data_IF_772069094718
#
_entry.id   IF_772069094718
#
_cell.length_a   1.000
_cell.length_b   1.000
_cell.length_c   1.000
_cell.angle_alpha   90.00
_cell.angle_beta   90.00
_cell.angle_gamma   90.00
#
_symmetry.space_group_name_H-M   'P 1'
#
loop_
_entity.id
_entity.type
_entity.pdbx_description
1 polymer ?
#
# COMPACT_ATOMS: atom_id res chain seq x y z
N UNK A 1 -3.54 14.03 -6.12
CA UNK A 1 -2.59 13.29 -5.59
C UNK A 1 -1.67 12.34 -6.00
N UNK A 2 -0.73 12.44 -5.69
CA UNK A 2 0.11 11.13 -5.65
C UNK A 2 0.01 10.06 -5.07
N UNK A 3 -0.62 9.03 -5.57
CA UNK A 3 -1.22 7.53 -5.48
C UNK A 3 -0.54 6.65 -6.08
N UNK A 4 0.01 5.83 -5.44
CA UNK A 4 0.84 4.62 -5.93
C UNK A 4 0.17 3.14 -4.67
N UNK A 5 -0.81 2.33 -5.50
CA UNK A 5 -0.54 1.00 -5.12
C UNK A 5 0.63 -0.15 -5.31
N UNK A 6 0.65 -0.33 -4.10
CA UNK A 6 2.61 -1.73 -4.16
C UNK A 6 1.80 -3.00 -4.23
N UNK A 7 1.79 -3.51 -5.25
CA UNK A 7 1.84 -5.25 -4.92
C UNK A 7 3.26 -5.98 -4.16
N UNK A 8 2.90 -6.48 -2.75
CA UNK A 8 3.78 -6.97 -2.08
C UNK A 8 4.78 -8.16 -2.69
N UNK A 9 4.92 -8.49 -3.82
CA UNK A 9 5.08 -10.00 -3.50
C UNK A 9 5.85 -10.35 -5.02
N UNK A 10 6.64 -10.64 -5.43
CA UNK A 10 7.56 -11.83 -6.78
C UNK A 10 6.00 -12.25 -7.70
N UNK A 11 5.42 -13.53 -6.53
CA UNK A 11 4.38 -14.19 -7.42
C UNK A 11 3.46 -14.00 -6.44
N UNK A 12 1.96 -13.99 -7.19
CA UNK A 12 0.62 -13.78 -6.59
C UNK A 12 -0.52 -13.32 -7.45
N UNK A 13 -1.05 -14.11 -8.16
CA UNK A 13 -1.97 -13.33 -9.47
C UNK A 13 -3.29 -13.01 -8.71
N UNK A 14 -3.78 -13.37 -7.32
CA UNK A 14 -4.84 -12.97 -6.58
C UNK A 14 -4.58 -11.51 -6.03
N UNK A 15 -3.80 -11.33 -5.69
CA UNK A 15 -2.63 -9.98 -5.12
C UNK A 15 -2.81 -9.07 -6.23
N UNK A 16 -2.18 -9.09 -7.58
CA UNK A 16 -2.55 -8.10 -8.84
C UNK A 16 -4.13 -7.80 -9.22
N UNK A 17 -4.87 -9.04 -8.97
CA UNK A 17 -6.38 -8.62 -9.25
C UNK A 17 -7.19 -8.16 -7.83
N UNK A 18 -6.98 -8.02 -6.57
CA UNK A 18 -6.68 -7.06 -5.46
C UNK A 18 -6.26 -5.78 -6.03
N UNK A 19 -5.17 -5.71 -6.18
CA UNK A 19 -4.39 -4.03 -6.52
C UNK A 19 -5.57 -3.80 -7.27
N UNK A 20 -5.40 -4.17 -8.82
CA UNK A 20 -6.22 -3.54 -9.75
C UNK A 20 -8.18 -3.32 -9.59
N UNK A 21 -8.71 -3.99 -8.91
CA UNK A 21 -9.97 -3.54 -7.94
C UNK A 21 -10.44 -2.39 -7.39
N UNK A 22 -8.95 -2.53 -6.55
CA UNK A 22 -8.86 -1.44 -5.37
C UNK A 22 -8.23 -0.16 -6.24
N UNK A 23 -7.60 0.16 -7.56
CA UNK A 23 -7.35 1.40 -8.35
C UNK A 23 -8.39 1.68 -9.13
N UNK A 24 -9.67 0.58 -9.87
CA UNK A 24 -10.17 0.77 -10.27
C UNK A 24 -11.43 1.42 -9.38
N UNK A 25 -11.81 0.98 -8.44
CA UNK A 25 -12.53 1.60 -7.75
C UNK A 25 -12.78 3.21 -7.33
N UNK A 26 -11.45 3.38 -6.50
CA UNK A 26 -11.00 4.53 -6.65
C UNK A 26 -10.83 5.40 -7.61
N UNK A 27 -10.21 5.23 -8.88
CA UNK A 27 -10.48 5.98 -10.16
C UNK A 27 -12.14 6.64 -10.70
N UNK A 28 -12.64 5.60 -10.16
CA UNK A 28 -14.01 5.53 -10.46
C UNK A 28 -14.66 6.70 -9.67
N UNK A 29 -14.40 6.57 -8.35
CA UNK A 29 -15.06 7.15 -7.68
C UNK A 29 -14.83 9.00 -7.05
N UNK A 30 -12.98 8.62 -7.47
CA UNK A 30 -12.68 10.02 -7.41
C UNK A 30 -12.39 10.39 -8.61
N UNK A 31 -13.19 11.19 -9.21
CA UNK A 31 -12.69 11.21 -11.07
C UNK A 31 -11.64 12.54 -10.94
N UNK A 32 -10.36 11.96 -11.78
CA UNK A 32 -9.33 12.79 -12.22
C UNK A 32 -7.87 12.22 -10.96
N UNK A 33 -7.92 11.56 -10.16
CA UNK A 33 -7.00 11.16 -9.42
C UNK A 33 -6.66 9.64 -10.54
N UNK A 34 -5.25 9.17 -10.19
CA UNK A 34 -4.65 8.38 -11.35
C UNK A 34 -3.98 7.40 -10.02
N UNK A 35 -3.70 5.90 -10.26
CA UNK A 35 -3.22 5.16 -8.81
C UNK A 35 -2.08 4.83 -10.09
N UNK A 36 -0.76 5.01 -9.46
CA UNK A 36 0.11 4.24 -10.15
C UNK A 36 0.51 3.02 -9.76
N UNK A 37 0.56 2.18 -10.55
CA UNK A 37 0.71 0.84 -10.08
C UNK A 37 2.18 0.68 -9.86
N UNK A 38 2.83 -0.24 -8.69
CA UNK A 38 4.09 -0.42 -8.47
C UNK A 38 3.69 -1.96 -7.90
N UNK A 39 4.09 -3.09 -9.33
CA UNK A 39 3.97 -4.46 -8.92
C UNK A 39 5.68 -5.06 -8.73
N UNK A 40 5.67 -5.37 -7.71
CA UNK A 40 7.14 -5.80 -6.89
C UNK A 40 7.53 -7.21 -7.93
N UNK A 41 6.52 -7.63 -9.00
CA UNK A 41 7.27 -8.71 -9.77
C UNK A 41 7.82 -8.39 -10.92
N UNK A 42 7.45 -7.04 -11.57
CA UNK A 42 8.76 -6.45 -12.14
C UNK A 42 9.68 -5.78 -12.12
N UNK A 43 10.02 -5.60 -11.07
CA UNK A 43 11.55 -4.83 -10.34
C UNK A 43 12.32 -5.64 -9.76
N UNK A 44 13.49 -5.87 -10.28
CA UNK A 44 14.84 -6.04 -9.79
C UNK A 44 15.44 -5.35 -8.39
N UNK A 45 15.06 -5.46 -7.50
CA UNK A 45 15.09 -5.06 -6.09
C UNK A 45 16.54 -5.72 -5.51
N UNK A 46 17.18 -4.56 -5.15
CA UNK A 46 17.97 -5.02 -4.03
C UNK A 46 17.73 -5.35 -2.87
N UNK A 47 18.74 -6.28 -2.45
CA UNK A 47 18.39 -6.51 -0.94
C UNK A 47 19.37 -5.08 -0.08
N UNK A 48 18.49 -5.03 0.96
CA UNK A 48 19.28 -3.92 1.81
C UNK A 48 20.19 -4.59 2.64
N UNK A 49 21.43 -3.56 2.53
CA UNK A 49 22.80 -3.97 2.74
C UNK A 49 23.04 -2.46 3.28
N UNK A 50 22.25 -1.84 4.45
CA UNK A 50 22.92 -0.56 5.17
C UNK A 50 23.63 0.61 4.66
N UNK A 51 23.29 0.52 3.37
CA UNK A 51 23.81 1.84 2.42
C UNK A 51 22.83 2.42 2.62
N UNK A 52 23.31 3.93 2.25
CA UNK A 52 21.87 5.19 2.06
C UNK A 52 20.87 4.36 1.12
N UNK A 53 19.39 4.92 1.13
CA UNK A 53 18.89 5.09 0.48
C UNK A 53 18.83 5.47 -1.13
N UNK A 54 19.46 6.27 -0.96
CA UNK A 54 19.77 7.29 -2.35
C UNK A 54 20.85 6.16 -3.75
N UNK A 55 21.82 5.64 -2.55
CA UNK A 55 22.77 5.34 -3.49
C UNK A 55 22.49 3.86 -3.96
N UNK A 56 21.26 3.44 -3.74
CA UNK A 56 20.42 2.19 -4.71
C UNK A 56 20.30 2.74 -6.28
N UNK A 57 20.21 1.52 -6.79
CA UNK A 57 20.25 1.99 -8.79
C UNK A 57 18.87 1.41 -9.23
N UNK A 58 18.87 1.76 -10.65
CA UNK A 58 18.01 1.19 -11.43
C UNK A 58 16.43 1.15 -10.91
N UNK A 59 16.15 -0.13 -10.62
CA UNK A 59 14.22 -0.52 -10.28
C UNK A 59 14.28 -0.21 -9.22
N UNK A 60 15.43 -0.54 -8.02
CA UNK A 60 15.72 -0.17 -6.70
C UNK A 60 15.18 0.93 -6.19
N UNK A 61 15.77 2.17 -7.38
CA UNK A 61 15.90 3.45 -6.69
C UNK A 61 14.98 3.70 -7.45
N UNK A 62 13.97 3.67 -8.17
CA UNK A 62 12.72 3.85 -8.95
C UNK A 62 11.95 3.52 -7.91
N UNK A 63 11.65 2.50 -7.21
CA UNK A 63 10.66 1.87 -6.13
C UNK A 63 10.69 3.08 -4.90
N UNK A 64 11.49 2.78 -4.86
CA UNK A 64 12.13 4.09 -3.38
C UNK A 64 11.43 5.47 -3.59
N UNK A 65 12.21 5.77 -4.95
CA UNK A 65 11.58 7.42 -5.26
C UNK A 65 10.36 7.31 -5.29
N UNK A 66 9.55 6.35 -6.17
CA UNK A 66 7.77 6.47 -6.30
C UNK A 66 7.32 6.53 -4.81
N UNK A 67 7.64 5.55 -3.80
CA UNK A 67 7.05 5.78 -2.59
C UNK A 67 7.40 6.59 -1.35
N UNK A 68 8.59 7.55 -1.85
CA UNK A 68 8.88 8.58 -1.15
C UNK A 68 8.04 9.43 -1.56
N UNK A 69 7.71 10.10 -2.64
CA UNK A 69 7.11 11.03 -3.41
C UNK A 69 5.47 10.48 -3.42
N UNK A 70 4.69 9.63 -3.22
CA UNK A 70 3.33 8.83 -2.95
C UNK A 70 2.71 10.35 -1.60
N UNK A 71 1.94 11.09 -2.18
CA UNK A 71 0.74 11.05 -0.96
C UNK A 71 0.47 10.00 0.01
N UNK A 72 -0.43 9.21 -0.71
CA UNK A 72 -1.08 8.29 -0.64
C UNK A 72 -0.53 6.60 -0.82
N UNK A 73 -0.29 5.60 0.10
CA UNK A 73 0.23 4.24 -0.65
C UNK A 73 -0.86 3.35 -0.38
N UNK A 74 -1.19 1.79 -1.22
CA UNK A 74 -2.36 1.47 -0.86
C UNK A 74 -1.55 -0.23 -1.18
N UNK A 75 -1.49 -0.83 0.26
CA UNK A 75 0.01 -1.88 0.20
C UNK A 75 -1.11 -3.28 0.04
N UNK A 76 -1.32 -3.58 -0.83
CA UNK A 76 -2.15 -5.51 -1.23
C UNK A 76 -1.21 -6.73 -1.76
N UNK A 77 -1.03 -7.09 -0.35
CA UNK A 77 0.11 -8.34 0.08
C UNK A 77 -0.60 -9.37 0.60
N UNK A 78 0.22 -10.49 -0.52
CA UNK A 78 -0.45 -12.29 0.15
C UNK A 78 0.50 -12.33 1.48
N UNK A 79 -0.23 -13.59 2.01
CA UNK A 79 0.58 -14.13 3.12
C UNK A 79 1.69 -15.28 2.91
N UNK A 80 2.61 -15.13 2.98
CA UNK A 80 3.67 -15.95 3.57
C UNK A 80 4.35 -16.49 4.50
N UNK A 81 4.13 -18.22 4.73
CA UNK A 81 4.90 -18.09 6.11
C UNK A 81 4.41 -17.62 6.82
N UNK A 82 2.79 -17.36 7.48
CA UNK A 82 2.20 -16.70 8.13
C UNK A 82 2.52 -15.21 8.54
N UNK A 83 3.61 -14.64 7.68
CA UNK A 83 3.27 -13.01 7.73
C UNK A 83 3.28 -12.34 6.29
N UNK A 84 3.69 -10.99 6.14
CA UNK A 84 3.98 -10.49 4.73
C UNK A 84 5.58 -11.29 4.01
N UNK A 85 5.78 -10.97 2.83
CA UNK A 85 6.59 -11.08 1.76
C UNK A 85 8.56 -10.73 2.26
N UNK A 86 9.01 -11.78 2.46
CA UNK A 86 10.29 -10.56 2.32
C UNK A 86 10.86 -10.02 1.28
N UNK A 87 10.28 -9.98 0.37
CA UNK A 87 10.77 -9.11 -1.00
C UNK A 87 9.64 -7.30 -0.14
N UNK A 88 8.10 -7.90 0.34
CA UNK A 88 7.61 -6.41 0.81
C UNK A 88 8.60 -5.54 1.70
N UNK A 89 9.10 -7.04 3.35
CA UNK A 89 9.94 -6.19 4.23
C UNK A 89 10.74 -5.93 3.91
N UNK A 90 11.66 -6.52 2.58
CA UNK A 90 12.94 -5.50 2.37
C UNK A 90 13.00 -4.21 1.29
N UNK A 91 11.98 -3.70 1.13
CA UNK A 91 11.60 -2.70 0.83
C UNK A 91 11.18 -1.55 1.35
N UNK A 92 10.38 -2.00 3.18
CA UNK A 92 10.61 -1.31 3.98
C UNK A 92 12.44 -0.77 4.81
N UNK A 93 13.01 -2.11 4.51
CA UNK A 93 14.24 -2.15 4.95
C UNK A 93 15.11 -1.22 4.15
N UNK A 94 14.80 -0.72 2.70
CA UNK A 94 15.52 0.27 2.10
C UNK A 94 15.01 1.48 2.13
N UNK A 95 14.15 2.00 2.90
CA UNK A 95 13.13 3.22 3.06
C UNK A 95 14.09 3.94 4.03
N UNK A 96 14.07 4.78 4.43
CA UNK A 96 14.56 5.56 5.85
C UNK A 96 13.31 5.79 6.68
N UNK A 97 13.72 5.75 8.27
CA UNK A 97 12.85 5.54 9.13
C UNK A 97 11.58 6.02 9.25
N UNK A 98 11.53 7.52 8.79
CA UNK A 98 10.20 8.06 8.42
C UNK A 98 9.65 8.46 7.02
N UNK A 99 9.92 7.21 6.16
CA UNK A 99 9.52 7.38 4.83
C UNK A 99 8.03 7.52 4.66
N UNK A 100 6.86 7.58 5.64
CA UNK A 100 5.79 7.33 5.45
C UNK A 100 5.54 8.50 6.29
N UNK A 101 6.13 9.21 6.51
CA UNK A 101 5.43 10.25 7.31
C UNK A 101 4.33 11.32 6.65
N UNK A 102 3.27 11.95 7.24
CA UNK A 102 2.44 12.42 6.77
C UNK A 102 1.76 11.87 5.28
N UNK A 103 1.83 11.04 5.43
CA UNK A 103 1.39 9.74 4.13
C UNK A 103 0.36 8.68 4.61
N UNK A 104 -0.86 9.17 3.78
CA UNK A 104 -1.95 7.65 4.11
C UNK A 104 -1.44 6.53 3.73
N UNK A 105 -1.98 5.38 4.27
CA UNK A 105 -1.51 4.16 3.95
C UNK A 105 -3.11 2.94 4.35
N UNK A 106 -3.33 2.59 3.34
CA UNK A 106 -4.64 1.69 3.15
C UNK A 106 -3.73 0.09 2.95
N UNK A 107 -4.75 -0.93 3.19
CA UNK A 107 -3.86 -2.36 3.39
C UNK A 107 -5.17 -2.86 3.01
N UNK A 108 -4.41 -4.25 2.01
CA UNK A 108 -5.31 -5.08 1.98
C UNK A 108 -4.52 -6.35 2.01
N UNK A 109 -5.00 -7.48 2.21
CA UNK A 109 -4.16 -8.67 2.49
C UNK A 109 -4.98 -10.04 1.66
N UNK A 110 -4.19 -10.68 0.95
CA UNK A 110 -4.76 -11.97 0.04
C UNK A 110 -4.22 -13.15 0.74
N UNK A 111 -5.53 -13.92 1.30
CA UNK A 111 -4.50 -15.34 1.70
C UNK A 111 -4.83 -16.66 0.62
N UNK A 112 -4.33 -17.78 1.48
CA UNK A 112 -5.12 -19.14 0.96
C UNK A 112 -5.34 -19.60 2.32
N UNK A 113 -5.66 -18.96 2.95
CA UNK A 113 -6.37 -19.46 4.18
C UNK A 113 -6.96 -18.43 4.92
N UNK A 114 -8.44 -18.40 6.07
CA UNK A 114 -9.17 -17.44 6.99
C UNK A 114 -8.08 -17.05 7.59
N UNK A 115 -7.55 -17.97 8.30
CA UNK A 115 -6.89 -18.26 9.69
C UNK A 115 -5.59 -17.10 9.71
N UNK A 116 -5.26 -16.24 8.79
CA UNK A 116 -4.27 -15.60 8.27
C UNK A 116 -5.09 -13.93 8.23
N UNK A 117 -5.68 -13.79 9.01
CA UNK A 117 -7.06 -12.48 9.01
C UNK A 117 -6.01 -11.85 9.74
N UNK A 118 -5.37 -11.98 10.81
CA UNK A 118 -4.89 -10.60 11.52
C UNK A 118 -2.96 -10.44 10.89
N UNK A 119 -2.52 -10.83 9.90
CA UNK A 119 -1.61 -10.54 9.60
C UNK A 119 -1.42 -8.80 9.30
N UNK A 120 -2.45 -8.31 8.52
CA UNK A 120 -2.09 -7.28 8.27
C UNK A 120 -1.94 -6.48 9.72
N UNK A 121 -2.54 -6.45 11.28
CA UNK A 121 -2.75 -6.04 12.62
C UNK A 121 -1.30 -6.53 12.98
N UNK A 122 -0.74 -7.84 12.88
CA UNK A 122 0.29 -8.43 13.81
C UNK A 122 1.79 -7.92 13.22
N UNK A 123 1.76 -8.05 11.91
CA UNK A 123 3.03 -7.77 10.97
C UNK A 123 3.21 -6.42 10.22
N UNK A 124 1.89 -6.35 9.86
CA UNK A 124 2.02 -5.06 8.78
C UNK A 124 2.12 -3.77 9.64
N UNK A 125 1.13 -3.71 10.08
CA UNK A 125 0.46 -2.24 10.95
C UNK A 125 1.74 -1.81 11.94
N UNK A 126 2.24 -2.66 12.71
CA UNK A 126 3.51 -2.22 13.21
C UNK A 126 4.60 -1.68 12.77
N UNK A 127 4.93 -1.91 11.64
CA UNK A 127 5.82 -1.43 10.46
C UNK A 127 5.74 -0.07 9.95
N UNK A 128 4.72 -0.45 9.88
CA UNK A 128 3.59 1.13 9.07
C UNK A 128 4.03 1.98 10.47
N UNK A 129 3.51 2.00 11.35
CA UNK A 129 3.59 2.49 12.49
C UNK A 129 4.45 3.43 13.05
N UNK A 130 5.39 2.68 12.73
CA UNK A 130 7.23 3.02 13.28
C UNK A 130 7.95 3.45 11.83
N UNK A 131 7.37 3.42 10.75
CA UNK A 131 7.49 4.16 9.69
C UNK A 131 6.48 5.60 9.35
N UNK A 132 6.01 5.65 10.93
CA UNK A 132 4.92 7.18 10.98
C UNK A 132 3.78 7.59 9.40
N UNK A 133 3.03 6.21 9.20
CA UNK A 133 2.58 5.87 8.23
C UNK A 133 1.30 6.43 9.18
N UNK A 134 0.56 7.50 8.52
CA UNK A 134 -1.16 7.29 8.72
C UNK A 134 -2.04 6.21 7.98
N UNK A 135 -2.25 5.37 8.75
CA UNK A 135 -2.67 3.60 8.46
C UNK A 135 -3.78 4.12 9.00
N UNK A 136 -5.19 3.93 8.29
CA UNK A 136 -6.63 4.30 7.76
C UNK A 136 -6.97 2.35 9.04
N UNK A 137 -8.29 2.80 9.52
CA UNK A 137 -8.40 2.22 10.73
C UNK A 137 -9.18 0.65 9.73
N UNK A 138 -9.48 0.64 9.23
CA UNK A 138 -9.89 -0.50 8.11
C UNK A 138 -9.15 -1.05 7.77
N UNK A 139 -9.02 -2.65 7.05
CA UNK A 139 -8.14 -2.98 6.39
C UNK A 139 -8.96 -4.13 5.28
N UNK A 140 -9.14 -4.74 4.50
CA UNK A 140 -9.35 -5.83 3.67
C UNK A 140 -8.33 -6.96 3.58
N UNK A 141 -9.31 -7.90 4.05
CA UNK A 141 -8.80 -9.07 4.02
C UNK A 141 -9.72 -10.08 3.07
N UNK A 142 -9.32 -10.82 2.09
CA UNK A 142 -9.61 -11.42 1.35
C UNK A 142 -8.55 -12.77 1.24
N UNK A 143 -10.09 -14.25 0.80
CA UNK A 143 -9.10 -15.57 0.42
C UNK A 143 -9.26 -15.54 -0.91
N UNK A 144 -8.37 -16.36 -1.42
CA UNK A 144 -8.05 -17.36 -2.92
C UNK A 144 -9.36 -17.20 -3.67
N UNK A 145 -10.06 -18.17 -2.67
CA UNK A 145 -11.66 -18.46 -2.95
C UNK A 145 -12.48 -17.50 -3.13
N UNK A 146 -12.03 -15.83 -2.80
CA UNK A 146 -12.83 -15.06 -3.42
C UNK A 146 -12.29 -14.21 -4.44
N UNK A 147 -11.48 -14.86 -5.32
CA UNK A 147 -11.37 -14.15 -6.65
C UNK A 147 -10.87 -15.67 -7.72
N UNK A 148 -11.93 -15.63 -8.47
CA UNK A 148 -12.38 -16.45 -9.89
C UNK A 148 -12.23 -15.36 -11.08
N UNK A 149 -11.00 -16.12 -12.09
CA UNK A 149 -10.90 -16.12 -13.39
C UNK A 149 -10.83 -14.59 -13.16
N UNK A 150 -10.04 -13.74 -12.77
CA UNK A 150 -9.29 -12.12 -12.36
C UNK A 150 -10.57 -11.75 -12.20
N UNK A 151 -11.32 -12.00 -10.85
CA UNK A 151 -12.55 -10.84 -10.54
C UNK A 151 -12.73 -11.37 -8.91
N UNK A 152 -12.69 -10.33 -8.36
CA UNK A 152 -13.70 -10.48 -6.80
C UNK A 152 -14.87 -10.74 -7.20
N UNK A 153 -15.45 -12.18 -6.61
CA UNK A 153 -16.80 -12.35 -6.78
C UNK A 153 -17.60 -12.58 -5.28
N UNK A 154 -16.80 -12.07 -4.41
CA UNK A 154 -17.55 -12.20 -3.13
C UNK A 154 -17.69 -10.34 -2.96
N UNK A 155 -18.89 -10.29 -2.75
CA UNK A 155 -19.86 -8.96 -2.69
C UNK A 155 -19.55 -8.30 -1.17
N UNK A 156 -18.86 -8.92 0.10
CA UNK A 156 -18.77 -8.13 1.09
C UNK A 156 -17.11 -7.80 1.05
N UNK A 157 -16.26 -8.70 0.04
CA UNK A 157 -14.57 -8.00 -0.10
C UNK A 157 -15.09 -6.79 -0.71
N UNK A 158 -15.89 -6.72 -2.38
CA UNK A 158 -16.16 -5.65 -2.84
C UNK A 158 -16.38 -3.83 -2.05
N UNK A 159 -17.82 -4.54 -1.31
CA UNK A 159 -18.22 -3.56 -0.44
C UNK A 159 -17.08 -3.01 0.69
N UNK A 160 -16.22 -4.28 1.23
CA UNK A 160 -15.17 -3.67 2.29
C UNK A 160 -13.94 -2.67 1.47
N UNK A 161 -13.65 -2.74 0.07
CA UNK A 161 -12.92 -2.59 -0.96
C UNK A 161 -13.38 -1.01 -1.27
N UNK A 162 -15.03 -0.60 -1.08
CA UNK A 162 -15.38 0.40 -1.26
C UNK A 162 -15.17 1.43 -0.12
N UNK A 163 -15.38 0.73 1.06
CA UNK A 163 -15.55 1.34 2.47
C UNK A 163 -13.67 2.02 2.33
N UNK A 164 -12.89 0.71 2.34
CA UNK A 164 -11.27 1.07 2.47
C UNK A 164 -10.78 2.23 1.40
N UNK A 165 -11.22 2.46 0.24
CA UNK A 165 -11.13 3.73 -0.86
C UNK A 165 -11.79 4.93 -0.09
N UNK A 166 -12.81 4.92 0.73
CA UNK A 166 -13.80 6.31 0.87
C UNK A 166 -12.84 6.77 2.13
N UNK A 167 -11.91 5.50 3.32
CA UNK A 167 -11.32 6.31 4.39
C UNK A 167 -10.17 7.03 3.80
N UNK A 168 -9.86 5.88 3.18
CA UNK A 168 -8.00 6.11 2.43
C UNK A 168 -8.12 7.54 1.99
N UNK A 169 -9.18 7.90 0.96
CA UNK A 169 -9.13 9.45 0.27
C UNK A 169 -9.65 10.22 1.18
N UNK A 170 -10.88 10.26 1.82
CA UNK A 170 -11.34 11.00 3.07
C UNK A 170 -9.74 11.34 4.16
N UNK A 171 -9.44 10.41 4.54
CA UNK A 171 -8.27 10.18 5.38
C UNK A 171 -6.92 11.50 4.72
N UNK A 172 -6.36 10.80 3.19
CA UNK A 172 -5.61 11.92 2.78
C UNK A 172 -6.14 13.08 2.45
N UNK A 173 -7.58 13.87 2.18
CA UNK A 173 -7.72 14.96 1.46
C UNK A 173 -7.98 15.84 3.16
N UNK A 174 -8.09 14.90 4.24
CA UNK A 174 -8.26 15.99 5.47
C UNK A 174 -6.46 16.74 6.30
N UNK A 175 -5.52 15.24 5.88
CA UNK A 175 -4.35 15.15 6.00
C UNK A 175 -3.53 16.56 5.35
N UNK A 176 -4.17 16.63 4.04
CA UNK A 176 -3.45 17.63 3.23
C UNK A 176 -4.05 19.11 3.20
N UNK A 177 -5.54 19.18 3.71
CA UNK A 177 -5.70 20.48 4.36
C UNK A 177 -5.27 20.64 5.46
N UNK A 178 -4.86 20.18 6.64
CA UNK A 178 -4.61 20.17 7.42
C UNK A 178 -2.96 21.08 7.29
N UNK A 179 -2.56 20.69 6.37
CA UNK A 179 -0.92 20.55 5.82
C UNK A 179 -1.01 21.78 5.49
N UNK A 180 -1.98 22.17 4.27
CA UNK A 180 -1.51 23.99 3.72
C UNK A 180 -2.07 24.77 4.68
N UNK A 181 -2.68 24.41 6.18
CA UNK A 181 -3.50 25.39 6.80
C UNK A 181 -2.04 26.13 7.34
N UNK A 182 -1.77 24.82 7.89
CA UNK A 182 -0.23 25.06 8.19
C UNK A 182 0.77 25.57 7.47
N UNK A 183 1.07 25.48 6.79
CA UNK A 183 2.09 26.00 5.87
C UNK A 183 1.33 27.45 5.53
N UNK A 184 0.33 27.83 5.64
CA UNK A 184 -0.20 29.55 5.59
C UNK A 184 -0.36 30.13 6.73
N UNK A 185 -0.05 29.63 7.82
CA UNK A 185 0.61 30.37 9.00
C UNK A 185 2.02 30.67 9.11
N UNK A 186 3.24 29.35 8.69
CA UNK A 186 4.46 30.16 8.76
C UNK A 186 4.68 30.86 7.54
N UNK A 187 4.12 31.40 6.16
CA UNK A 187 3.97 32.34 5.54
C UNK A 187 4.45 33.83 5.75
N UNK A 188 5.37 34.08 6.29
CA UNK A 188 5.42 36.08 6.69
C UNK A 188 6.93 36.27 6.53
#
# INVERSE_FOLDING_TARGET
MKIVALVGAKVGWSTKVATNNIKETLENKYKGEIVDVIDLAEYDIEFADGRNFMDYRQDTAMVINKLMDADVIIITTPVYQASIPGLLKNVFDLLPMDAFQDKTVGIMVVAGSEKHFLVAEQQLKPILSFMKAQTVQSYVFATQNDIVKGRIINQDVIFRIDILVDEIMQTAIAFKNIKEAQDAMYDF
#
